data_IF_124714400936
#
_entry.id   IF_124714400936
#
_cell.length_a   1.000
_cell.length_b   1.000
_cell.length_c   1.000
_cell.angle_alpha   90.00
_cell.angle_beta   90.00
_cell.angle_gamma   90.00
#
_symmetry.space_group_name_H-M   'P 1'
#
loop_
_entity.id
_entity.type
_entity.pdbx_description
1 polymer ?
#
# COMPACT_ATOMS: atom_id res chain seq x y z
N UNK A 1 1.45 16.70 -4.97
CA UNK A 1 1.53 15.26 -5.39
C UNK A 1 0.88 15.82 -7.16
N UNK A 2 1.57 16.12 -7.92
CA UNK A 2 1.31 16.44 -8.98
C UNK A 2 2.31 15.91 -10.37
N UNK A 3 3.22 15.15 -9.95
CA UNK A 3 4.10 14.33 -11.16
C UNK A 3 3.26 12.88 -11.29
N UNK A 4 3.38 12.50 -12.41
CA UNK A 4 2.99 11.27 -12.98
C UNK A 4 3.98 10.26 -12.60
N UNK A 5 3.73 9.22 -11.97
CA UNK A 5 4.43 7.90 -11.03
C UNK A 5 5.14 7.10 -12.67
N UNK A 6 6.53 6.96 -12.61
CA UNK A 6 6.78 6.20 -13.54
C UNK A 6 6.28 4.91 -13.32
N UNK A 7 6.52 4.40 -14.65
CA UNK A 7 6.30 2.66 -14.53
C UNK A 7 7.14 2.33 -14.10
N UNK A 8 7.31 0.95 -13.57
CA UNK A 8 8.75 -0.15 -13.53
C UNK A 8 8.09 -1.30 -14.04
N UNK A 9 9.84 -1.46 -14.43
CA UNK A 9 10.15 -2.32 -15.10
C UNK A 9 9.65 -3.90 -14.23
N UNK A 10 9.96 -4.96 -15.29
CA UNK A 10 10.02 -6.21 -14.21
C UNK A 10 11.33 -7.12 -14.51
N UNK A 11 11.43 -8.13 -14.18
CA UNK A 11 11.01 -8.29 -12.32
C UNK A 11 11.37 -7.07 -11.60
N UNK A 12 11.03 -7.11 -10.29
CA UNK A 12 10.88 -5.75 -9.81
C UNK A 12 12.31 -6.04 -9.01
N UNK A 13 12.94 -4.94 -8.28
CA UNK A 13 14.41 -4.77 -7.53
C UNK A 13 13.63 -5.26 -6.41
N UNK A 14 14.94 -5.65 -5.86
CA UNK A 14 14.90 -5.93 -3.96
C UNK A 14 14.20 -5.14 -3.40
N UNK A 15 14.86 -3.46 -3.36
CA UNK A 15 14.29 -2.38 -2.65
C UNK A 15 13.23 -2.16 -3.18
N UNK A 16 12.50 -2.25 -4.50
CA UNK A 16 11.08 -2.38 -4.95
C UNK A 16 10.10 -3.29 -4.12
N UNK A 17 10.51 -4.27 -4.36
CA UNK A 17 9.39 -5.24 -3.42
C UNK A 17 9.60 -4.88 -1.77
N UNK A 18 10.57 -4.44 -1.17
CA UNK A 18 10.79 -3.74 -0.09
C UNK A 18 9.95 -3.12 0.61
N UNK A 19 9.80 -2.01 -0.69
CA UNK A 19 8.59 -1.20 -0.69
C UNK A 19 7.58 -1.28 -0.36
N UNK A 20 7.03 -2.26 -1.66
CA UNK A 20 5.12 -2.41 -1.79
C UNK A 20 5.42 -3.20 -0.35
N UNK A 21 5.81 -4.16 0.35
CA UNK A 21 5.77 -5.15 1.56
C UNK A 21 5.50 -4.32 2.69
N UNK A 22 6.37 -2.92 3.17
CA UNK A 22 6.36 -2.35 3.59
C UNK A 22 5.27 -0.84 3.70
N UNK A 23 4.54 -0.61 2.54
CA UNK A 23 3.43 -0.34 2.01
C UNK A 23 2.21 -1.11 2.20
N UNK A 24 2.39 -2.38 2.32
CA UNK A 24 1.00 -3.41 2.87
C UNK A 24 1.54 -3.72 4.50
N UNK A 25 2.26 -3.45 4.87
CA UNK A 25 2.57 -3.95 6.12
C UNK A 25 2.12 -2.29 7.17
N UNK A 26 2.20 -1.07 6.31
CA UNK A 26 1.73 0.16 7.21
C UNK A 26 -0.01 -0.02 7.09
N UNK A 27 -0.95 -0.58 6.49
CA UNK A 27 -2.15 -0.33 5.99
C UNK A 27 -2.52 -1.54 7.12
N UNK A 28 -1.63 -2.83 7.49
CA UNK A 28 -2.27 -3.74 8.55
C UNK A 28 -2.19 -3.04 9.86
N UNK A 29 -0.91 -2.46 9.99
CA UNK A 29 -0.46 -1.73 11.65
C UNK A 29 -1.22 -0.27 11.51
N UNK A 30 -1.92 0.02 10.57
CA UNK A 30 -3.16 1.68 10.79
C UNK A 30 -4.63 0.85 10.87
N UNK A 31 -4.96 -0.35 10.57
CA UNK A 31 -6.03 -1.42 10.79
C UNK A 31 -5.88 -1.80 12.29
N UNK A 32 -4.74 -1.87 12.81
CA UNK A 32 -4.74 -2.38 14.46
C UNK A 32 -4.65 -1.40 15.49
N UNK A 33 -5.62 -1.11 16.28
CA UNK A 33 -6.11 -0.46 17.32
C UNK A 33 -4.69 0.06 18.30
N UNK A 34 -4.33 -1.02 18.70
CA UNK A 34 -3.09 -0.79 19.93
C UNK A 34 -1.70 0.14 19.01
N UNK A 35 -1.64 -1.01 18.17
CA UNK A 35 -0.09 -0.17 17.17
C UNK A 35 -0.88 1.44 16.27
N UNK A 36 -2.23 1.43 16.03
CA UNK A 36 -2.50 2.73 15.40
C UNK A 36 -2.48 4.22 16.16
N UNK A 37 -3.22 3.62 17.23
CA UNK A 37 -3.10 4.95 18.64
C UNK A 37 -1.61 4.76 19.01
N UNK A 38 -0.44 3.96 19.50
CA UNK A 38 0.85 3.62 19.68
C UNK A 38 1.67 4.68 18.97
N UNK A 39 1.48 4.55 17.51
CA UNK A 39 2.33 5.38 15.98
C UNK A 39 1.38 6.55 15.50
N UNK A 40 0.32 6.82 16.12
CA UNK A 40 -0.68 8.00 15.56
C UNK A 40 -1.09 7.94 14.44
N UNK A 41 -1.34 6.86 14.14
CA UNK A 41 -1.28 5.90 12.29
C UNK A 41 -3.03 6.07 12.32
N UNK A 42 -3.46 7.20 10.73
CA UNK A 42 -4.43 7.11 10.61
C UNK A 42 -4.96 5.76 9.66
N UNK A 43 -6.22 4.93 10.08
CA UNK A 43 -6.93 3.93 9.57
C UNK A 43 -6.81 4.77 8.23
N UNK A 44 -6.23 3.40 7.64
CA UNK A 44 -6.49 3.29 5.69
C UNK A 44 -6.08 1.95 4.81
N UNK A 45 -7.33 1.97 4.06
CA UNK A 45 -7.84 0.78 2.91
C UNK A 45 -6.84 0.65 2.15
N UNK A 46 -5.82 1.39 1.87
CA UNK A 46 -5.59 2.03 0.47
C UNK A 46 -4.20 3.10 0.51
N UNK A 47 -2.94 2.85 0.07
CA UNK A 47 -1.77 3.49 0.06
C UNK A 47 -1.13 3.24 -1.68
N UNK A 48 -0.52 4.71 -2.11
CA UNK A 48 0.25 4.56 -3.11
C UNK A 48 1.22 4.85 -2.71
N UNK A 49 2.74 4.55 -3.37
CA UNK A 49 4.09 4.77 -3.16
C UNK A 49 4.20 6.40 -3.10
N UNK A 50 3.52 7.34 -4.71
CA UNK A 50 3.84 8.87 -4.13
C UNK A 50 3.30 9.30 -3.34
N UNK A 51 2.26 8.63 -2.30
CA UNK A 51 2.40 8.71 -0.49
C UNK A 51 3.01 8.97 0.54
N UNK A 52 4.21 8.45 0.35
CA UNK A 52 5.57 8.39 0.58
C UNK A 52 6.43 8.25 0.23
N UNK A 53 6.37 9.96 -0.88
CA UNK A 53 7.24 9.97 -1.83
C UNK A 53 8.43 9.51 -2.75
N UNK A 54 7.72 8.64 -2.74
CA UNK A 54 8.43 7.35 -3.93
C UNK A 54 7.76 7.51 -4.93
N UNK A 55 7.65 7.86 -6.34
CA UNK A 55 7.55 8.29 -7.99
C UNK A 55 7.16 7.29 -8.69
N UNK A 56 6.97 6.11 -8.22
CA UNK A 56 6.27 4.49 -8.53
C UNK A 56 5.14 4.32 -8.86
N UNK A 57 4.62 3.52 -9.85
CA UNK A 57 3.36 2.80 -9.85
C UNK A 57 3.12 2.00 -9.08
N UNK A 58 3.14 1.97 -7.68
CA UNK A 58 2.98 0.87 -7.06
C UNK A 58 1.97 1.14 -5.91
N UNK A 59 1.15 0.41 -5.68
CA UNK A 59 -0.36 0.27 -5.01
C UNK A 59 -0.52 -0.97 -3.97
N UNK A 60 -0.81 -0.08 -2.52
CA UNK A 60 -1.13 -1.25 -1.47
C UNK A 60 -2.56 -1.54 -1.48
N UNK A 61 -3.16 -2.11 -1.28
CA UNK A 61 -4.81 -2.42 -1.03
C UNK A 61 -5.31 -3.38 -0.06
N UNK A 62 -5.75 -3.06 1.28
CA UNK A 62 -5.77 -3.75 2.42
C UNK A 62 -7.21 -3.73 2.63
N UNK A 63 -8.75 -4.34 2.08
CA UNK A 63 -9.92 -3.85 2.98
C UNK A 63 -10.10 -5.62 3.75
N UNK A 64 -10.19 -4.88 4.67
CA UNK A 64 -10.75 -6.34 6.07
C UNK A 64 -12.03 -6.57 5.22
N UNK A 65 -12.76 -7.95 5.62
CA UNK A 65 -13.95 -8.45 5.55
C UNK A 65 -14.95 -7.71 6.01
N UNK A 66 -16.08 -7.14 5.34
CA UNK A 66 -17.59 -6.41 6.36
C UNK A 66 -18.11 -6.77 6.78
N UNK A 67 -17.98 -8.90 6.79
CA UNK A 67 -18.63 -9.70 7.24
C UNK A 67 -19.75 -10.40 5.72
N UNK A 68 -19.24 -9.91 4.66
CA UNK A 68 -19.78 -10.77 3.59
C UNK A 68 -19.28 -11.56 3.31
N UNK A 69 -17.99 -11.73 3.71
CA UNK A 69 -17.30 -13.27 3.15
C UNK A 69 -16.13 -12.38 2.76
N UNK A 70 -15.97 -11.17 2.11
CA UNK A 70 -15.14 -10.71 0.82
C UNK A 70 -14.02 -9.87 1.96
N UNK A 71 -12.51 -10.35 1.38
CA UNK A 71 -11.62 -9.51 2.05
C UNK A 71 -10.41 -8.75 0.82
N UNK A 72 -10.28 -8.31 0.61
CA UNK A 72 -9.08 -7.87 -1.08
C UNK A 72 -7.45 -7.15 -0.52
N UNK A 73 -6.81 -7.93 -0.34
CA UNK A 73 -5.14 -7.85 -0.43
C UNK A 73 -4.39 -7.79 -1.36
N UNK A 74 -4.16 -6.86 -1.95
CA UNK A 74 -3.17 -6.73 -3.29
C UNK A 74 -2.17 -5.93 -3.02
N UNK A 75 -0.94 -6.09 -3.23
CA UNK A 75 0.25 -5.20 -3.87
C UNK A 75 0.34 -5.50 -5.30
N UNK A 76 0.20 -4.49 -6.22
CA UNK A 76 0.05 -3.88 -7.31
C UNK A 76 0.66 -3.25 -7.60
N UNK A 77 1.15 -3.64 -9.38
CA UNK A 77 2.66 -2.75 -9.64
C UNK A 77 2.18 -2.41 -11.20
N UNK A 78 2.01 -1.21 -11.29
CA UNK A 78 1.88 -0.68 -12.95
C UNK A 78 0.38 -0.79 -12.88
N UNK A 79 -0.29 -0.65 -11.99
CA UNK A 79 -2.14 -1.18 -11.96
C UNK A 79 -2.65 -0.09 -12.93
N UNK A 80 -3.44 -0.57 -14.15
CA UNK A 80 -4.47 0.26 -15.10
C UNK A 80 -5.68 -0.28 -14.98
N UNK A 81 -6.92 0.43 -15.20
CA UNK A 81 -7.90 0.35 -15.19
C UNK A 81 -8.52 -0.13 -16.90
#
# INVERSE_FOLDING_TARGET
MRQKAAELELPLTKEEKETLIAMREFLVNSQDEEIAKRYGLRSGVGLAAPQINISKRMIAVLIPDDGSGKSYDYMLVNPKL
#
